data_IF_742158851155
#
_entry.id   IF_742158851155
#
_cell.length_a   1.000
_cell.length_b   1.000
_cell.length_c   1.000
_cell.angle_alpha   90.00
_cell.angle_beta   90.00
_cell.angle_gamma   90.00
#
_symmetry.space_group_name_H-M   'P 1'
#
loop_
_entity.id
_entity.type
_entity.pdbx_description
1 polymer ?
#
# COMPACT_ATOMS: atom_id res chain seq x y z
N UNK A 1 12.95 27.87 -3.77
CA UNK A 1 12.75 27.42 -5.21
C UNK A 1 13.54 26.73 -5.78
N UNK A 2 13.21 25.93 -7.05
CA UNK A 2 13.67 24.58 -7.27
C UNK A 2 14.79 25.60 -7.91
N UNK A 3 15.91 25.16 -8.72
CA UNK A 3 17.14 25.49 -9.93
C UNK A 3 16.70 24.82 -10.96
N UNK A 4 17.50 25.32 -11.82
CA UNK A 4 17.33 24.53 -13.26
C UNK A 4 18.32 23.26 -13.12
N UNK A 5 18.02 22.38 -13.83
CA UNK A 5 19.08 21.05 -13.73
C UNK A 5 19.19 20.86 -14.34
N UNK A 6 20.69 20.06 -14.83
CA UNK A 6 21.09 19.62 -16.23
C UNK A 6 20.39 18.23 -16.29
N UNK A 7 20.02 17.73 -17.53
CA UNK A 7 19.71 16.15 -17.57
C UNK A 7 21.04 15.37 -17.68
N UNK A 8 20.91 13.96 -16.83
CA UNK A 8 22.15 13.14 -16.53
C UNK A 8 23.01 12.57 -17.95
N UNK A 9 22.14 12.45 -18.54
CA UNK A 9 22.80 11.83 -20.30
C UNK A 9 23.38 13.09 -20.91
N UNK A 10 22.80 14.31 -20.56
CA UNK A 10 24.02 15.23 -21.31
C UNK A 10 25.27 15.97 -20.62
N UNK A 11 25.43 14.94 -19.35
CA UNK A 11 26.88 14.96 -18.90
C UNK A 11 27.80 13.81 -19.24
N UNK A 12 28.31 14.26 -20.52
CA UNK A 12 28.77 12.84 -21.29
C UNK A 12 30.69 13.21 -21.02
N UNK A 13 30.82 14.26 -20.21
CA UNK A 13 32.41 14.31 -20.07
C UNK A 13 32.91 14.26 -18.58
N UNK A 14 32.16 13.60 -17.10
CA UNK A 14 32.60 13.39 -16.32
C UNK A 14 32.32 11.94 -15.71
N UNK A 15 33.30 11.43 -15.50
CA UNK A 15 33.70 9.78 -15.09
C UNK A 15 32.94 10.34 -13.85
N UNK A 16 31.69 8.62 -13.76
CA UNK A 16 31.34 8.34 -12.42
C UNK A 16 31.90 8.55 -11.61
N UNK A 17 31.36 9.46 -10.58
CA UNK A 17 32.05 9.44 -8.81
C UNK A 17 31.64 7.86 -8.42
N UNK A 18 32.94 7.72 -7.48
CA UNK A 18 32.71 6.43 -6.81
C UNK A 18 32.02 6.60 -5.40
N UNK A 19 31.06 5.87 -4.88
CA UNK A 19 30.93 6.15 -3.69
C UNK A 19 31.47 5.50 -2.74
N UNK A 20 32.26 6.06 -1.82
CA UNK A 20 32.91 5.45 -0.54
C UNK A 20 32.16 6.42 0.65
N UNK A 21 31.50 6.93 0.64
CA UNK A 21 31.17 7.60 2.53
C UNK A 21 29.59 6.87 2.78
N UNK A 22 29.14 5.76 2.15
CA UNK A 22 28.77 4.59 2.90
C UNK A 22 29.46 3.53 3.53
N UNK A 23 30.04 3.61 4.09
CA UNK A 23 30.53 3.03 5.11
C UNK A 23 30.26 1.02 4.71
N UNK A 24 28.45 1.01 5.31
CA UNK A 24 28.12 -0.32 5.91
C UNK A 24 26.26 0.14 5.69
N UNK A 25 26.16 -0.90 4.82
CA UNK A 25 24.10 -1.31 4.97
C UNK A 25 24.17 -2.22 5.59
N UNK A 26 23.53 -2.23 6.70
CA UNK A 26 22.69 -3.14 7.11
C UNK A 26 21.28 -3.40 7.55
N UNK A 27 20.62 -4.86 7.05
CA UNK A 27 18.77 -4.67 8.03
C UNK A 27 19.36 -5.04 9.10
N UNK A 28 18.37 -4.53 10.05
CA UNK A 28 18.16 -5.06 11.39
C UNK A 28 16.56 -5.56 11.90
N UNK A 29 16.24 -6.51 12.39
CA UNK A 29 14.77 -6.62 12.75
C UNK A 29 14.27 -6.07 13.92
N UNK A 30 12.96 -5.37 13.49
CA UNK A 30 12.47 -4.69 14.51
C UNK A 30 11.07 -5.54 14.90
N UNK A 31 10.98 -5.90 16.44
CA UNK A 31 9.83 -6.73 16.85
C UNK A 31 8.84 -5.59 17.13
N UNK A 32 7.11 -6.00 17.12
CA UNK A 32 6.28 -5.14 17.66
C UNK A 32 6.71 -5.17 18.82
N UNK A 33 6.51 -3.52 19.39
CA UNK A 33 5.90 -3.22 20.75
C UNK A 33 5.56 -4.15 21.49
N UNK A 34 4.13 -4.66 21.23
CA UNK A 34 3.29 -5.36 22.50
C UNK A 34 3.25 -6.86 21.71
N UNK A 35 2.88 -7.85 22.44
CA UNK A 35 2.36 -9.10 22.03
C UNK A 35 1.12 -8.65 20.91
N UNK A 36 1.22 -9.88 19.97
CA UNK A 36 -0.30 -9.14 18.64
C UNK A 36 -0.81 -9.84 19.26
N UNK A 37 -2.01 -9.46 18.70
CA UNK A 37 -3.46 -9.59 19.43
C UNK A 37 -4.41 -9.77 18.47
N UNK A 38 -5.81 -9.91 18.20
CA UNK A 38 -7.04 -10.18 17.35
C UNK A 38 -7.10 -8.30 17.14
N UNK A 39 -7.51 -7.66 18.27
CA UNK A 39 -8.06 -6.24 18.50
C UNK A 39 -7.38 -5.40 18.91
N UNK A 40 -6.12 -5.14 18.87
CA UNK A 40 -5.05 -4.15 19.11
C UNK A 40 -4.32 -3.84 17.67
N UNK A 41 -3.82 -2.90 17.59
CA UNK A 41 -3.09 -2.43 16.44
C UNK A 41 -1.25 -2.74 16.75
N UNK A 42 -0.90 -3.35 15.75
CA UNK A 42 0.81 -3.63 15.60
C UNK A 42 1.61 -2.13 15.91
N UNK A 43 2.30 -2.20 16.38
CA UNK A 43 3.30 -0.90 16.57
C UNK A 43 4.46 -1.33 16.82
N UNK A 44 5.39 -0.68 15.99
CA UNK A 44 6.81 -0.64 15.76
C UNK A 44 7.43 0.90 16.07
N UNK A 45 8.48 0.83 16.83
CA UNK A 45 9.44 1.72 17.33
C UNK A 45 11.03 1.59 16.54
N UNK A 46 11.22 2.33 15.87
CA UNK A 46 12.96 2.38 15.30
C UNK A 46 13.43 3.55 16.19
N UNK A 47 14.13 3.22 16.86
CA UNK A 47 14.89 4.66 17.56
C UNK A 47 15.43 5.24 16.50
N UNK A 48 15.68 6.55 17.11
CA UNK A 48 16.78 7.03 16.03
C UNK A 48 18.08 7.58 17.04
N UNK A 49 18.30 6.44 17.99
CA UNK A 49 19.49 6.80 18.44
C UNK A 49 20.53 5.65 17.68
N UNK A 50 21.86 5.76 17.58
CA UNK A 50 23.21 5.24 17.30
C UNK A 50 23.80 6.54 16.54
N UNK A 51 24.62 5.63 15.54
CA UNK A 51 24.81 6.60 14.45
C UNK A 51 24.86 6.34 13.06
N UNK A 52 23.85 5.64 12.53
CA UNK A 52 23.54 4.85 11.55
C UNK A 52 21.94 5.76 10.91
N UNK A 53 21.95 6.29 9.54
CA UNK A 53 21.01 6.47 9.05
C UNK A 53 19.81 5.44 8.64
N UNK A 54 18.95 6.09 8.38
CA UNK A 54 17.35 5.09 8.19
C UNK A 54 16.86 5.01 6.44
N UNK A 55 17.17 3.88 6.00
CA UNK A 55 16.99 3.88 4.62
C UNK A 55 15.29 3.44 4.69
N UNK A 56 14.39 4.47 4.17
CA UNK A 56 13.05 4.34 5.18
C UNK A 56 12.71 3.96 3.49
N UNK A 57 13.14 3.54 2.23
CA UNK A 57 12.81 3.26 0.97
C UNK A 57 12.92 1.49 1.02
N UNK A 58 13.47 1.62 1.52
CA UNK A 58 13.99 -0.21 1.85
C UNK A 58 13.88 -0.70 3.32
N UNK A 59 12.57 -0.34 3.70
CA UNK A 59 11.70 -1.11 4.80
C UNK A 59 10.75 -2.05 4.68
N UNK A 60 10.63 -3.62 4.91
CA UNK A 60 10.07 -4.22 4.60
C UNK A 60 9.05 -4.25 6.00
N UNK A 61 7.70 -4.56 5.41
CA UNK A 61 6.66 -5.47 7.04
C UNK A 61 7.04 -6.98 6.20
N UNK A 62 7.27 -7.80 7.86
CA UNK A 62 7.17 -8.96 7.47
C UNK A 62 6.43 -9.45 8.40
N UNK A 63 5.60 -10.75 7.79
CA UNK A 63 4.42 -11.16 8.57
C UNK A 63 4.45 -12.90 7.86
N UNK A 64 3.56 -13.80 9.32
CA UNK A 64 3.42 -15.20 9.65
C UNK A 64 2.09 -14.82 9.50
N UNK A 65 1.86 -15.70 8.48
CA UNK A 65 0.31 -15.59 8.29
C UNK A 65 -0.68 -17.14 8.31
N UNK A 66 -1.96 -17.23 9.16
CA UNK A 66 -2.50 -18.55 9.07
C UNK A 66 -3.92 -18.32 9.26
N UNK A 67 -4.59 -19.02 8.34
CA UNK A 67 -6.06 -19.20 8.28
C UNK A 67 -6.60 -20.21 9.22
N UNK A 68 -7.80 -19.93 10.15
CA UNK A 68 -8.20 -21.15 10.82
C UNK A 68 -9.95 -21.09 11.14
N UNK A 69 -10.29 -21.69 11.22
CA UNK A 69 -12.28 -21.78 11.57
C UNK A 69 -12.47 -20.97 12.46
N UNK A 70 -13.41 -20.32 12.79
CA UNK A 70 -14.02 -19.44 13.35
C UNK A 70 -13.69 -19.96 15.33
N UNK A 71 -13.52 -21.16 15.74
CA UNK A 71 -13.21 -21.59 16.79
C UNK A 71 -11.51 -21.75 17.29
N UNK A 72 -10.89 -21.46 16.15
CA UNK A 72 -9.63 -21.45 16.30
C UNK A 72 -8.71 -22.97 15.87
N UNK A 73 -9.64 -23.62 15.47
CA UNK A 73 -9.21 -24.84 14.88
C UNK A 73 -8.64 -25.03 13.55
N UNK A 74 -7.67 -26.15 12.82
CA UNK A 74 -6.89 -25.65 11.78
C UNK A 74 -7.99 -26.22 10.54
N UNK A 75 -8.43 -25.47 9.83
CA UNK A 75 -9.15 -26.01 8.37
C UNK A 75 -8.69 -27.36 7.75
N UNK A 76 -9.54 -27.73 7.19
CA UNK A 76 -9.57 -29.08 6.47
C UNK A 76 -8.54 -28.38 5.09
N UNK A 77 -8.22 -29.62 4.51
CA UNK A 77 -7.71 -29.67 3.00
C UNK A 77 -9.18 -29.42 2.38
N UNK A 78 -8.57 -28.19 1.01
CA UNK A 78 -9.38 -28.05 0.41
C UNK A 78 -10.57 -27.16 0.58
N UNK A 79 -10.24 -26.21 2.08
CA UNK A 79 -11.25 -25.68 2.72
C UNK A 79 -11.84 -24.41 1.55
N UNK A 80 -12.77 -23.78 1.64
CA UNK A 80 -13.10 -22.98 0.09
C UNK A 80 -13.04 -21.70 1.02
N UNK A 81 -11.82 -21.22 1.05
CA UNK A 81 -11.14 -20.07 1.54
C UNK A 81 -9.90 -19.60 1.13
N UNK A 82 -9.70 -18.29 1.05
CA UNK A 82 -8.51 -17.50 0.67
C UNK A 82 -8.44 -16.48 1.30
N UNK A 83 -7.13 -16.00 0.90
CA UNK A 83 -6.34 -14.40 1.54
C UNK A 83 -7.09 -13.83 -0.13
N UNK A 84 -7.29 -12.74 0.28
CA UNK A 84 -7.56 -11.38 -0.95
C UNK A 84 -6.38 -10.80 -1.23
N UNK A 85 -6.36 -9.86 -2.10
CA UNK A 85 -4.99 -9.92 -3.15
C UNK A 85 -4.07 -9.02 -2.47
N UNK A 86 -2.41 -9.82 -2.39
CA UNK A 86 -1.84 -8.69 -1.88
C UNK A 86 -1.67 -8.33 -0.31
N UNK A 87 -2.01 -9.79 0.24
CA UNK A 87 -2.09 -9.62 2.19
C UNK A 87 -1.32 -9.39 2.64
N UNK A 88 0.46 -9.16 2.24
CA UNK A 88 1.06 -8.58 2.86
C UNK A 88 1.22 -7.45 3.41
N UNK A 89 0.73 -6.54 2.40
CA UNK A 89 -0.26 -5.01 3.00
C UNK A 89 -1.50 -4.49 2.80
N UNK A 90 -2.41 -5.98 2.40
CA UNK A 90 -4.07 -5.75 2.61
C UNK A 90 -4.67 -5.51 3.49
N UNK A 91 -3.94 -6.67 4.60
CA UNK A 91 -4.60 -7.06 5.43
C UNK A 91 -4.73 -5.63 6.50
N UNK A 92 -4.16 -4.99 6.66
CA UNK A 92 -4.40 -3.66 7.51
C UNK A 92 -4.91 -2.45 6.97
N UNK A 93 -6.00 -1.89 7.69
CA UNK A 93 -7.01 -1.13 7.42
C UNK A 93 -6.47 0.41 7.15
N UNK A 94 -5.81 0.44 8.40
CA UNK A 94 -4.85 2.15 8.30
C UNK A 94 -3.15 1.71 8.80
N UNK A 95 -2.39 2.23 8.07
CA UNK A 95 -1.24 2.61 8.41
C UNK A 95 -0.56 4.25 8.98
N UNK A 96 -0.47 4.00 9.93
CA UNK A 96 0.19 5.51 10.33
C UNK A 96 1.47 5.48 10.62
N UNK A 97 2.43 6.38 10.46
CA UNK A 97 3.43 7.17 10.73
C UNK A 97 3.96 8.11 11.15
N UNK A 98 4.68 8.00 12.39
CA UNK A 98 5.04 9.51 12.95
C UNK A 98 6.76 9.58 13.07
N UNK A 99 6.93 10.91 13.19
CA UNK A 99 8.45 10.62 13.12
C UNK A 99 8.84 11.83 13.79
N UNK A 100 9.51 11.67 14.95
CA UNK A 100 9.06 11.97 16.66
C UNK A 100 7.95 12.02 17.28
N UNK A 101 7.05 12.76 17.20
CA UNK A 101 6.06 13.18 17.98
C UNK A 101 4.50 13.76 16.63
N UNK A 102 5.10 14.16 15.58
CA UNK A 102 4.54 14.42 14.70
C UNK A 102 3.69 12.90 13.14
N UNK A 103 2.54 12.70 13.50
CA UNK A 103 2.15 12.01 12.26
C UNK A 103 2.14 12.75 11.05
N UNK A 104 2.90 11.86 10.29
CA UNK A 104 3.14 12.16 8.99
C UNK A 104 2.56 11.65 7.73
N UNK A 105 1.50 10.53 8.03
CA UNK A 105 1.03 10.05 7.03
C UNK A 105 -0.76 10.56 7.39
N UNK A 106 -1.22 9.92 6.30
CA UNK A 106 -2.72 10.33 5.77
C UNK A 106 -3.76 9.22 7.19
N UNK A 107 -3.90 9.28 8.56
CA UNK A 107 -5.16 8.34 8.83
C UNK A 107 -6.49 8.07 8.83
N UNK A 108 -6.68 6.57 7.88
CA UNK A 108 -7.50 6.78 6.58
C UNK A 108 -7.77 5.10 7.13
N UNK A 109 -9.00 4.32 7.05
CA UNK A 109 -9.22 3.32 7.04
C UNK A 109 -9.04 2.54 4.69
N UNK A 110 -9.05 3.53 4.16
CA UNK A 110 -8.70 3.44 2.90
C UNK A 110 -7.07 2.38 2.60
N UNK A 111 -6.45 2.48 3.01
CA UNK A 111 -5.54 1.84 3.12
C UNK A 111 -5.06 0.67 2.16
N UNK A 112 -5.77 -0.66 2.01
CA UNK A 112 -5.65 -1.55 1.15
C UNK A 112 -6.04 -1.08 -0.05
N UNK A 113 -6.81 -0.29 -0.41
CA UNK A 113 -6.98 0.15 -1.56
C UNK A 113 -6.09 1.45 -2.64
N UNK A 114 -5.53 2.06 -1.38
CA UNK A 114 -4.11 2.81 -1.52
C UNK A 114 -2.81 1.83 -1.96
N UNK A 115 -2.87 0.48 -1.39
CA UNK A 115 -1.90 -0.15 -1.82
C UNK A 115 -2.14 -1.39 -2.70
N UNK A 116 -3.28 -1.21 -3.43
CA UNK A 116 -3.87 -2.07 -4.64
C UNK A 116 -3.79 -1.50 -5.63
N UNK A 117 -4.28 0.13 -5.60
CA UNK A 117 -4.54 1.07 -6.45
C UNK A 117 -2.84 1.38 -7.08
N UNK A 118 -1.74 1.84 -5.94
CA UNK A 118 -0.14 2.37 -6.03
C UNK A 118 0.31 1.38 -6.91
N UNK A 119 -0.28 -0.10 -6.67
CA UNK A 119 0.51 -1.05 -7.15
C UNK A 119 0.15 -1.46 -8.30
N UNK A 120 -0.96 -1.22 -9.08
CA UNK A 120 -1.77 -1.58 -10.51
C UNK A 120 -1.31 -0.04 -11.13
N UNK A 121 -1.12 1.18 -11.04
CA UNK A 121 -1.14 1.87 -11.76
C UNK A 121 0.75 2.77 -11.69
N UNK A 122 1.47 2.00 -10.65
CA UNK A 122 3.37 2.29 -10.98
C UNK A 122 3.54 1.26 -11.29
N UNK A 123 3.23 0.06 -11.15
CA UNK A 123 4.26 -1.07 -11.40
C UNK A 123 3.67 -1.97 -12.77
N UNK A 124 4.60 -2.57 -13.41
CA UNK A 124 4.44 -3.09 -14.65
C UNK A 124 4.18 -4.80 -14.31
N UNK A 125 3.25 -5.36 -15.19
CA UNK A 125 2.83 -7.11 -15.04
C UNK A 125 4.15 -7.69 -14.69
N UNK A 126 5.69 -7.74 -14.89
CA UNK A 126 6.77 -8.45 -14.63
C UNK A 126 7.00 -7.85 -13.31
N UNK A 127 6.91 -6.94 -12.69
CA UNK A 127 7.11 -6.46 -11.13
C UNK A 127 5.97 -6.86 -10.01
N UNK A 128 4.89 -7.09 -10.86
CA UNK A 128 3.57 -7.78 -9.97
C UNK A 128 3.81 -9.32 -9.94
N UNK A 129 4.02 -9.96 -10.67
CA UNK A 129 4.07 -10.86 -10.94
C UNK A 129 5.55 -11.44 -9.95
N UNK A 130 6.76 -10.97 -9.98
CA UNK A 130 7.79 -11.34 -9.67
C UNK A 130 8.01 -10.53 -7.72
N UNK A 131 8.09 -9.34 -7.76
CA UNK A 131 8.23 -8.66 -6.63
C UNK A 131 7.70 -8.90 -5.66
N UNK A 132 6.21 -8.47 -6.00
CA UNK A 132 5.43 -8.26 -5.42
C UNK A 132 4.54 -9.77 -5.24
N UNK A 133 5.14 -11.19 -5.58
CA UNK A 133 4.35 -11.95 -5.15
C UNK A 133 5.16 -12.69 -3.89
N UNK A 134 6.24 -12.17 -2.99
CA UNK A 134 6.56 -12.26 -2.09
C UNK A 134 5.31 -12.03 -0.65
N UNK A 135 4.16 -10.49 -1.10
CA UNK A 135 3.19 -10.38 -0.59
C UNK A 135 1.85 -11.08 -1.34
N UNK A 136 2.05 -12.04 -1.60
CA UNK A 136 0.96 -12.95 -2.08
C UNK A 136 -0.03 -11.45 -3.37
N UNK A 137 0.88 -10.87 -3.65
CA UNK A 137 -0.22 -10.20 -5.18
C UNK A 137 -0.31 -11.20 -6.26
N UNK A 138 -1.26 -11.70 -6.57
CA UNK A 138 -1.51 -12.54 -7.39
C UNK A 138 -3.04 -12.09 -8.12
N UNK A 139 -2.79 -11.20 -9.74
CA UNK A 139 -3.73 -10.91 -9.63
C UNK A 139 -5.06 -11.56 -10.34
N UNK A 140 -6.24 -11.12 -10.04
CA UNK A 140 -7.80 -12.19 -9.89
C UNK A 140 -7.85 -11.97 -11.82
N UNK A 141 -8.62 -13.54 -11.93
CA UNK A 141 -9.03 -13.34 -13.04
C UNK A 141 -9.45 -12.09 -13.75
N UNK A 142 -10.05 -11.85 -14.76
CA UNK A 142 -10.54 -10.87 -15.14
C UNK A 142 -11.91 -11.75 -15.49
N UNK A 143 -13.19 -10.80 -14.93
CA UNK A 143 -14.91 -11.77 -15.25
C UNK A 143 -14.91 -12.25 -14.06
N UNK A 144 -13.73 -12.86 -13.13
CA UNK A 144 -14.29 -13.16 -12.48
C UNK A 144 -13.72 -13.11 -10.87
N UNK A 145 -13.57 -12.06 -10.96
CA UNK A 145 -12.58 -11.44 -9.54
C UNK A 145 -13.86 -11.56 -8.75
N UNK A 146 -15.15 -11.74 -9.18
CA UNK A 146 -16.35 -11.91 -7.42
C UNK A 146 -16.52 -13.12 -7.45
N UNK A 147 -15.29 -14.64 -8.07
CA UNK A 147 -16.08 -15.72 -7.67
C UNK A 147 -14.90 -15.94 -6.31
N UNK A 148 -15.60 -15.90 -5.48
CA UNK A 148 -15.14 -16.56 -4.04
C UNK A 148 -14.83 -17.92 -4.07
N UNK A 149 -14.88 -18.66 -4.28
CA UNK A 149 -14.96 -19.92 -4.35
C UNK A 149 -13.31 -20.23 -5.03
N UNK A 150 -12.02 -20.34 -4.17
CA UNK A 150 -11.12 -20.90 -4.70
C UNK A 150 -10.50 -22.05 -5.80
N UNK A 151 -11.50 -22.75 -5.91
CA UNK A 151 -11.66 -24.05 -6.60
C UNK A 151 -12.57 -23.21 -8.34
N UNK A 152 -12.91 -22.15 -7.79
CA UNK A 152 -13.91 -21.66 -9.12
C UNK A 152 -12.61 -20.88 -10.11
N UNK A 153 -13.55 -19.94 -10.93
CA UNK A 153 -12.53 -19.26 -12.07
C UNK A 153 -11.55 -18.40 -12.00
N UNK A 154 -11.64 -17.65 -10.40
CA UNK A 154 -10.40 -16.87 -9.81
C UNK A 154 -8.81 -17.44 -9.83
N UNK A 155 -8.07 -17.56 -10.87
CA UNK A 155 -7.23 -18.48 -10.63
C UNK A 155 -6.23 -17.86 -9.76
N UNK A 156 -6.31 -16.50 -9.38
CA UNK A 156 -5.75 -15.60 -8.47
C UNK A 156 -5.66 -16.09 -6.82
N UNK A 157 -7.33 -15.96 -6.73
CA UNK A 157 -7.55 -16.56 -5.37
C UNK A 157 -7.22 -18.21 -5.19
N UNK A 158 -7.37 -19.20 -6.59
CA UNK A 158 -6.86 -20.31 -5.90
C UNK A 158 -5.30 -20.53 -5.71
N UNK A 159 -4.49 -19.91 -6.42
CA UNK A 159 -3.28 -19.47 -6.19
C UNK A 159 -2.85 -18.90 -4.35
N UNK A 160 -3.77 -18.32 -4.25
CA UNK A 160 -3.29 -17.41 -2.92
C UNK A 160 -3.92 -18.37 -1.84
N UNK A 161 -4.93 -18.95 -1.77
CA UNK A 161 -5.61 -19.99 -0.80
C UNK A 161 -4.42 -21.32 -0.81
N UNK A 162 -3.58 -21.54 -2.00
CA UNK A 162 -2.81 -22.78 -1.73
C UNK A 162 -1.86 -22.64 -0.45
N UNK A 163 -1.49 -21.45 -0.57
CA UNK A 163 -0.19 -21.13 0.23
C UNK A 163 -1.00 -21.01 2.36
N UNK A 164 -2.41 -21.12 2.44
CA UNK A 164 -3.07 -21.07 3.67
C UNK A 164 -3.75 -22.29 3.52
N UNK A 165 -3.47 -23.28 2.72
CA UNK A 165 -4.51 -24.51 2.66
C UNK A 165 -3.90 -25.16 3.73
N UNK A 166 -4.83 -26.28 4.70
CA UNK A 166 -5.03 -27.08 5.54
C UNK A 166 -4.21 -26.10 6.62
N UNK A 167 -4.22 -24.89 7.00
CA UNK A 167 -4.02 -24.21 7.87
C UNK A 167 -2.48 -23.90 8.03
N UNK A 168 -1.99 -24.08 6.68
CA UNK A 168 -0.41 -23.96 6.60
C UNK A 168 -0.16 -22.36 6.58
N UNK A 169 1.17 -22.10 7.83
CA UNK A 169 1.71 -21.03 7.99
C UNK A 169 2.41 -20.14 6.55
N UNK A 170 1.86 -18.96 6.08
CA UNK A 170 2.26 -18.67 4.92
C UNK A 170 3.24 -17.16 5.55
N UNK A 171 4.30 -17.05 4.99
CA UNK A 171 5.50 -15.63 5.31
C UNK A 171 5.56 -14.52 4.14
N UNK A 172 5.40 -13.57 4.51
CA UNK A 172 5.05 -12.96 3.81
C UNK A 172 6.06 -11.22 3.84
N UNK A 173 6.04 -10.86 2.75
CA UNK A 173 7.27 -9.61 2.98
C UNK A 173 6.83 -8.78 2.22
N UNK A 174 6.61 -7.42 2.28
CA UNK A 174 5.91 -6.58 1.44
C UNK A 174 6.47 -5.04 2.22
N UNK A 175 6.69 -4.58 1.27
CA UNK A 175 7.32 -2.23 1.41
C UNK A 175 5.55 -2.19 1.81
N UNK A 176 6.45 -0.98 3.05
CA UNK A 176 5.20 -0.20 3.80
C UNK A 176 4.57 0.73 2.45
N UNK A 177 3.08 0.87 1.89
CA UNK A 177 2.53 2.01 1.15
C UNK A 177 2.50 3.26 1.85
N UNK A 178 3.44 4.26 2.27
CA UNK A 178 3.35 5.48 2.96
C UNK A 178 4.41 6.41 2.21
N UNK A 179 4.08 7.65 2.12
CA UNK A 179 4.20 8.57 1.66
C UNK A 179 5.65 8.85 1.45
N UNK A 180 6.29 8.99 2.68
CA UNK A 180 8.00 8.68 3.38
C UNK A 180 8.61 7.45 3.26
N UNK A 181 7.97 6.92 2.77
CA UNK A 181 8.47 5.14 1.97
C UNK A 181 9.16 5.33 0.95
N UNK A 182 8.57 6.21 -0.05
CA UNK A 182 8.96 6.26 -1.28
C UNK A 182 9.80 7.65 -1.36
N UNK A 183 10.24 8.30 -0.70
CA UNK A 183 10.52 8.78 -1.20
C UNK A 183 12.64 8.59 -0.85
N UNK A 184 14.13 8.54 -1.56
CA UNK A 184 14.75 7.88 -1.53
C UNK A 184 16.36 8.35 -0.65
N UNK A 185 15.91 9.58 -0.18
CA UNK A 185 16.61 10.19 0.64
C UNK A 185 16.94 9.63 2.38
N UNK A 186 18.15 8.99 2.49
CA UNK A 186 18.18 8.71 3.76
C UNK A 186 17.65 9.40 5.24
N UNK A 187 17.04 9.03 5.56
CA UNK A 187 16.55 9.60 6.79
C UNK A 187 17.27 9.82 8.29
N UNK A 188 18.23 11.00 8.22
CA UNK A 188 18.98 11.35 9.46
C UNK A 188 18.70 10.92 10.89
N UNK A 189 20.00 10.60 10.95
CA UNK A 189 19.36 10.11 13.03
C UNK A 189 19.05 10.79 13.69
N UNK A 190 18.63 10.84 15.06
CA UNK A 190 18.15 11.50 15.95
C UNK A 190 16.71 11.98 15.54
N UNK A 191 16.13 11.02 14.78
CA UNK A 191 14.46 10.84 14.53
C UNK A 191 14.24 9.23 14.83
N UNK A 192 13.39 9.36 15.74
CA UNK A 192 12.87 8.14 16.27
C UNK A 192 11.33 8.05 15.14
N UNK A 193 11.07 6.49 14.68
CA UNK A 193 10.36 6.50 13.63
C UNK A 193 8.91 5.68 14.51
N UNK A 194 8.11 5.89 14.43
CA UNK A 194 7.08 5.21 15.29
C UNK A 194 5.70 4.68 14.01
N UNK A 195 5.45 3.28 13.69
CA UNK A 195 4.89 2.92 12.88
C UNK A 195 3.77 2.21 14.11
N UNK A 196 2.42 3.03 13.46
CA UNK A 196 0.72 1.83 13.79
C UNK A 196 0.30 1.35 12.78
N UNK A 197 -0.12 0.09 12.41
CA UNK A 197 -0.95 -1.05 11.71
C UNK A 197 -1.92 -1.22 12.08
N UNK A 198 -3.02 -0.74 11.65
CA UNK A 198 -4.49 -1.37 12.71
C UNK A 198 -5.21 -2.54 11.50
N UNK A 199 -5.38 -3.35 11.94
CA UNK A 199 -5.62 -4.56 11.44
C UNK A 199 -7.36 -4.39 10.49
N UNK A 200 -7.32 -4.87 9.39
CA UNK A 200 -8.43 -5.19 9.03
C UNK A 200 -9.40 -6.45 9.44
N UNK A 201 -10.70 -6.34 9.26
CA UNK A 201 -11.74 -7.17 9.77
C UNK A 201 -11.22 -8.75 8.80
N UNK A 202 -11.64 -9.67 9.77
CA UNK A 202 -11.50 -11.27 8.48
C UNK A 202 -11.88 -11.16 8.05
N UNK A 203 -13.53 -10.82 7.76
CA UNK A 203 -14.38 -10.67 6.21
C UNK A 203 -13.81 -9.52 5.54
N UNK A 204 -13.20 -8.72 5.49
CA UNK A 204 -12.63 -7.92 4.31
C UNK A 204 -11.07 -8.76 4.18
N UNK A 205 -10.27 -9.10 5.05
CA UNK A 205 -8.85 -9.83 4.34
C UNK A 205 -9.30 -10.96 4.21
N UNK A 206 -10.71 -11.90 4.09
CA UNK A 206 -10.87 -13.43 3.50
C UNK A 206 -11.93 -13.42 2.34
N UNK A 207 -11.67 -14.10 0.96
CA UNK A 207 -12.80 -14.49 0.55
C UNK A 207 -13.41 -15.99 0.75
N UNK A 208 -14.03 -16.69 0.59
CA UNK A 208 -14.73 -17.86 1.02
C UNK A 208 -15.97 -17.71 0.03
N UNK A 209 -16.11 -19.39 -0.02
CA UNK A 209 -17.72 -19.62 -0.45
C UNK A 209 -18.18 -20.69 0.59
N UNK A 210 -19.98 -20.76 0.46
CA UNK A 210 -20.65 -21.51 1.64
C UNK A 210 -20.86 -20.42 2.91
N UNK A 211 -20.88 -20.83 4.43
CA UNK A 211 -21.57 -20.19 5.62
C UNK A 211 -20.72 -20.14 6.10
N UNK A 212 -19.41 -21.10 5.89
CA UNK A 212 -18.60 -21.09 7.02
C UNK A 212 -17.35 -20.04 7.64
N UNK A 213 -17.67 -19.30 8.67
CA UNK A 213 -16.47 -17.95 9.19
C UNK A 213 -15.07 -18.59 9.61
N UNK A 214 -14.37 -17.78 8.98
CA UNK A 214 -12.95 -18.40 9.23
C UNK A 214 -12.42 -17.19 10.10
N UNK A 215 -11.02 -16.97 10.65
CA UNK A 215 -10.35 -16.07 10.80
C UNK A 215 -8.61 -15.81 10.32
N UNK A 216 -8.14 -14.89 9.83
CA UNK A 216 -7.14 -14.41 9.58
C UNK A 216 -6.25 -14.62 11.19
N UNK A 217 -5.19 -15.10 11.37
CA UNK A 217 -3.91 -15.02 12.66
C UNK A 217 -2.69 -14.71 12.11
N UNK A 218 -2.16 -13.58 12.71
CA UNK A 218 -1.14 -13.00 12.47
C UNK A 218 -0.15 -13.68 13.40
N UNK A 219 0.49 -14.78 12.89
CA UNK A 219 1.54 -15.90 13.76
C UNK A 219 2.68 -15.20 14.67
N UNK A 220 3.20 -13.99 13.50
CA UNK A 220 3.99 -13.38 13.82
C UNK A 220 4.54 -11.97 13.10
N UNK A 221 5.15 -11.20 13.37
CA UNK A 221 5.33 -9.56 13.06
C UNK A 221 6.72 -8.98 12.64
N UNK A 222 7.33 -8.31 12.11
CA UNK A 222 9.19 -7.92 11.92
C UNK A 222 8.95 -6.88 10.99
N UNK A 223 9.26 -5.69 11.35
CA UNK A 223 10.00 -4.91 10.37
C UNK A 223 11.72 -5.13 10.36
N UNK A 224 11.93 -5.28 8.69
CA UNK A 224 13.20 -5.78 8.28
C UNK A 224 13.56 -4.14 8.21
N UNK A 225 14.23 -3.51 8.31
CA UNK A 225 14.98 -1.97 8.79
C UNK A 225 16.14 -1.70 8.08
N UNK A 226 16.58 -1.18 6.94
CA UNK A 226 17.86 -1.01 6.42
C UNK A 226 18.37 0.08 7.39
N UNK A 227 19.56 0.06 7.97
CA UNK A 227 20.53 0.89 8.44
C UNK A 227 21.50 1.34 7.92
N UNK A 228 22.11 2.26 7.80
CA UNK A 228 23.16 2.89 6.74
C UNK A 228 24.29 3.66 7.43
N UNK A 229 25.30 2.87 7.82
CA UNK A 229 26.59 3.61 7.91
C UNK A 229 26.96 4.50 7.10
N UNK A 230 27.23 6.12 7.26
CA UNK A 230 27.85 6.95 6.98
C UNK A 230 29.08 7.22 7.60
N UNK A 231 29.95 8.05 6.65
CA UNK A 231 31.37 8.48 7.15
C UNK A 231 31.30 9.21 8.43
N UNK A 232 32.05 9.56 9.04
CA UNK A 232 31.87 10.87 10.70
C UNK A 232 32.28 12.39 9.46
N UNK A 233 32.79 12.23 8.41
CA UNK A 233 33.18 13.37 8.24
C UNK A 233 31.74 14.23 7.17
N UNK A 234 31.14 13.34 6.76
CA UNK A 234 29.07 13.41 5.99
C UNK A 234 28.48 13.86 6.83
N UNK A 235 28.71 12.56 8.31
CA UNK A 235 28.03 13.11 9.68
C UNK A 235 28.37 14.37 10.13
N UNK A 236 29.32 14.92 10.16
CA UNK A 236 29.69 16.14 11.14
C UNK A 236 29.39 17.62 10.01
N UNK A 237 29.62 17.10 8.60
CA UNK A 237 29.02 18.14 8.00
C UNK A 237 27.23 18.23 7.88
N UNK A 238 26.81 17.40 8.03
CA UNK A 238 24.99 17.54 8.08
C UNK A 238 24.47 17.76 9.62
N UNK A 239 25.29 17.60 10.48
CA UNK A 239 25.50 18.45 11.64
C UNK A 239 25.40 19.93 11.72
N UNK A 240 26.77 20.59 11.06
CA UNK A 240 27.20 21.79 11.07
C UNK A 240 25.71 22.26 9.69
N UNK A 241 25.34 21.50 8.61
CA UNK A 241 24.45 22.12 8.31
C UNK A 241 22.94 22.73 9.13
N UNK A 242 22.80 21.48 9.71
CA UNK A 242 21.45 21.60 10.61
C UNK A 242 21.36 22.83 11.42
N UNK A 243 22.36 23.60 11.73
CA UNK A 243 22.79 24.57 12.71
C UNK A 243 22.09 25.42 12.08
N UNK A 244 21.89 25.30 10.29
CA UNK A 244 21.60 27.10 9.80
C UNK A 244 20.17 26.33 8.80
N UNK A 245 20.18 25.38 8.29
CA UNK A 245 19.06 24.76 7.64
C UNK A 245 18.81 23.33 7.60
N UNK A 246 17.42 23.34 7.55
CA UNK A 246 16.73 22.38 8.31
C UNK A 246 16.84 21.65 6.52
N UNK A 247 16.92 20.13 7.11
CA UNK A 247 16.94 19.20 6.05
C UNK A 247 15.49 19.03 5.55
N UNK A 248 15.44 18.99 4.33
CA UNK A 248 14.15 18.41 3.45
C UNK A 248 14.10 17.24 2.49
N UNK A 249 13.37 16.80 3.15
CA UNK A 249 12.47 15.13 2.19
C UNK A 249 11.76 15.25 1.15
N UNK A 250 11.90 15.57 0.20
CA UNK A 250 10.60 15.59 -0.31
C UNK A 250 9.60 14.09 -0.46
N UNK A 251 7.87 14.79 -0.64
CA UNK A 251 7.20 13.81 -0.84
C UNK A 251 5.94 14.00 -1.55
N UNK A 252 5.78 12.92 -2.38
CA UNK A 252 4.71 13.17 -3.06
C UNK A 252 3.54 12.48 -2.25
N UNK A 253 2.46 12.90 -2.13
CA UNK A 253 1.03 12.46 -1.36
C UNK A 253 0.11 11.91 -1.87
N UNK A 254 -0.23 11.34 -1.60
CA UNK A 254 -1.59 9.95 -2.11
C UNK A 254 -2.35 10.39 -1.18
N UNK A 255 -3.55 10.74 -1.76
CA UNK A 255 -4.75 10.93 -1.01
C UNK A 255 -5.84 10.19 -1.01
N UNK A 256 -6.35 9.46 -0.14
CA UNK A 256 -7.75 9.00 -1.01
C UNK A 256 -8.92 9.37 -0.43
N UNK A 257 -9.94 9.87 -1.00
CA UNK A 257 -11.22 9.79 -0.23
C UNK A 257 -12.32 9.04 -0.92
N UNK A 258 -12.95 8.15 0.24
CA UNK A 258 -14.12 7.88 -0.25
C UNK A 258 -15.47 8.37 -0.18
N UNK A 259 -16.46 7.72 -1.35
CA UNK A 259 -17.68 8.45 -1.20
C UNK A 259 -18.85 7.48 -1.46
N UNK A 260 -19.89 7.59 -0.41
CA UNK A 260 -20.98 6.54 -0.73
C UNK A 260 -22.32 7.04 -1.79
N UNK A 261 -22.85 6.71 -2.96
CA UNK A 261 -23.52 6.63 -3.80
C UNK A 261 -24.86 5.92 -3.39
N UNK A 262 -25.83 6.83 -3.20
CA UNK A 262 -26.87 5.37 -2.84
C UNK A 262 -27.73 4.87 -4.22
N UNK A 263 -28.11 3.86 -4.13
CA UNK A 263 -28.83 3.34 -5.01
C UNK A 263 -29.77 3.61 -5.88
N UNK A 264 -29.78 4.25 -6.98
CA UNK A 264 -31.17 4.73 -8.21
C UNK A 264 -30.41 6.38 -8.15
N UNK A 265 -29.72 6.23 -7.89
CA UNK A 265 -28.95 7.66 -8.20
C UNK A 265 -28.26 7.38 -9.34
N UNK A 266 -28.79 8.71 -10.33
CA UNK A 266 -28.22 9.08 -11.67
C UNK A 266 -27.54 9.46 -11.85
N UNK A 267 -26.79 10.72 -10.72
CA UNK A 267 -25.95 12.22 -10.84
C UNK A 267 -25.24 12.16 -9.30
N UNK A 268 -24.19 11.97 -9.20
CA UNK A 268 -23.69 12.55 -8.11
C UNK A 268 -22.60 13.38 -8.19
N UNK A 269 -22.45 14.61 -7.53
CA UNK A 269 -21.47 15.77 -7.53
C UNK A 269 -20.48 15.73 -6.27
N UNK A 270 -19.44 15.43 -6.76
CA UNK A 270 -18.78 15.73 -5.18
C UNK A 270 -18.12 17.46 -5.42
N UNK A 271 -18.18 18.34 -4.23
CA UNK A 271 -17.41 19.47 -4.37
C UNK A 271 -16.24 19.62 -3.71
N UNK A 272 -15.55 20.35 -3.51
CA UNK A 272 -14.30 20.54 -2.76
C UNK A 272 -13.78 19.42 -3.03
N UNK A 273 -12.87 18.44 -3.58
CA UNK A 273 -12.60 17.65 -3.68
C UNK A 273 -11.08 17.71 -3.44
N UNK A 274 -10.55 18.94 -3.65
CA UNK A 274 -8.83 19.75 -3.18
C UNK A 274 -8.89 20.52 -2.87
N UNK A 275 -8.29 21.03 -1.64
CA UNK A 275 -8.58 22.45 -1.80
C UNK A 275 -7.13 22.56 -1.37
N UNK A 276 -6.92 23.88 -1.80
CA UNK A 276 -5.19 24.25 -2.02
C UNK A 276 -4.27 23.29 -3.18
N UNK A 277 -3.90 22.52 -2.35
CA UNK A 277 -2.75 21.82 -3.30
C UNK A 277 -3.13 20.97 -4.23
N UNK A 278 -3.15 21.49 -5.58
CA UNK A 278 -4.31 20.42 -6.51
C UNK A 278 -3.12 19.20 -6.72
N UNK A 279 -4.07 17.85 -7.06
CA UNK A 279 -2.98 16.18 -7.20
C UNK A 279 -2.73 16.66 -9.22
N UNK A 280 -1.36 15.98 -9.07
CA UNK A 280 -0.95 15.72 -10.49
C UNK A 280 -1.87 14.59 -11.50
N UNK A 281 -2.74 13.84 -10.46
CA UNK A 281 -3.34 12.68 -11.46
C UNK A 281 -4.39 12.14 -10.55
N UNK A 282 -5.60 11.81 -10.92
CA UNK A 282 -6.58 11.41 -9.96
C UNK A 282 -7.20 10.09 -10.49
N UNK A 283 -7.35 8.85 -9.77
CA UNK A 283 -7.95 7.92 -9.85
C UNK A 283 -9.02 7.37 -9.23
N UNK A 284 -10.34 7.14 -9.99
CA UNK A 284 -11.37 7.06 -9.38
C UNK A 284 -11.52 5.54 -9.66
N UNK A 285 -12.34 5.00 -8.41
CA UNK A 285 -12.57 3.21 -8.27
C UNK A 285 -13.77 3.34 -7.65
N UNK A 286 -14.37 2.46 -7.77
CA UNK A 286 -15.36 2.03 -7.33
C UNK A 286 -15.95 0.58 -7.18
N UNK A 287 -16.64 0.30 -5.53
CA UNK A 287 -16.69 -1.02 -5.38
C UNK A 287 -18.35 -1.38 -4.91
N UNK A 288 -18.31 -2.35 -4.14
CA UNK A 288 -19.85 -2.24 -3.56
C UNK A 288 -19.74 -1.58 -2.09
N UNK A 289 -20.49 -1.62 -0.87
CA UNK A 289 -20.33 -1.00 -0.02
C UNK A 289 -19.75 -2.10 0.63
N UNK A 290 -20.58 -3.46 1.07
CA UNK A 290 -20.25 -4.51 1.61
C UNK A 290 -18.88 -4.87 1.28
N UNK A 291 -18.56 -5.08 0.07
CA UNK A 291 -16.93 -4.95 -0.28
C UNK A 291 -16.03 -4.13 0.44
N UNK A 292 -16.35 -2.84 0.51
CA UNK A 292 -15.28 -1.68 1.61
C UNK A 292 -15.34 -1.89 2.63
N UNK A 293 -16.82 -1.90 3.25
CA UNK A 293 -16.86 -2.64 4.37
C UNK A 293 -16.44 -3.67 5.19
N UNK A 294 -16.21 -4.70 4.31
CA UNK A 294 -16.07 -6.59 4.34
C UNK A 294 -16.86 -7.37 4.24
N UNK A 295 -16.67 -8.13 3.68
CA UNK A 295 -17.69 -9.12 3.40
C UNK A 295 -17.12 -10.60 2.60
N UNK A 296 -16.91 -11.88 3.20
CA UNK A 296 -16.29 -12.87 2.80
C UNK A 296 -17.00 -12.96 1.45
N UNK A 297 -17.90 -12.64 1.41
CA UNK A 297 -18.37 -13.44 -0.33
C UNK A 297 -18.17 -12.15 -1.34
N UNK A 298 -17.52 -11.04 -0.87
CA UNK A 298 -17.09 -10.54 -1.97
C UNK A 298 -15.69 -9.93 -2.30
N UNK A 299 -15.11 -9.29 -3.40
CA UNK A 299 -13.72 -9.02 -3.65
C UNK A 299 -13.83 -7.27 -3.16
N UNK A 300 -12.85 -6.72 -2.01
CA UNK A 300 -12.43 -5.40 -1.85
C UNK A 300 -12.29 -4.85 -2.80
N UNK A 301 -11.33 -5.90 -4.01
CA UNK A 301 -10.71 -4.95 -5.40
C UNK A 301 -11.68 -5.13 -6.49
N UNK A 302 -12.48 -5.83 -6.72
CA UNK A 302 -13.10 -5.88 -7.95
C UNK A 302 -13.90 -4.93 -7.71
N UNK A 303 -13.07 -3.75 -8.76
CA UNK A 303 -13.48 -2.57 -9.30
C UNK A 303 -14.36 -2.66 -9.94
N UNK A 304 -15.62 -2.22 -10.22
CA UNK A 304 -16.86 -2.11 -11.15
C UNK A 304 -16.85 -0.69 -11.75
N UNK A 305 -17.44 -0.74 -13.25
CA UNK A 305 -17.58 0.63 -13.49
C UNK A 305 -19.29 1.28 -13.12
N UNK A 306 -20.14 0.44 -12.46
CA UNK A 306 -21.44 0.68 -12.65
C UNK A 306 -22.24 1.11 -13.40
N UNK A 307 -21.95 1.01 -15.05
CA UNK A 307 -22.34 1.58 -15.92
C UNK A 307 -22.25 3.28 -15.89
N UNK A 308 -21.37 3.83 -15.38
CA UNK A 308 -20.65 5.17 -15.47
C UNK A 308 -20.96 5.54 -17.03
N UNK A 309 -21.76 6.44 -17.71
CA UNK A 309 -21.97 6.88 -18.63
C UNK A 309 -20.89 8.22 -18.88
N UNK A 310 -20.62 9.03 -17.51
CA UNK A 310 -20.36 9.98 -17.99
C UNK A 310 -19.90 10.81 -16.50
N UNK A 311 -18.66 11.42 -16.72
CA UNK A 311 -17.45 11.75 -15.96
C UNK A 311 -16.86 12.98 -16.19
N UNK A 312 -16.93 14.06 -15.11
CA UNK A 312 -16.39 15.83 -15.91
C UNK A 312 -15.34 15.99 -13.99
N UNK A 313 -14.65 16.23 -14.23
CA UNK A 313 -13.89 16.85 -13.23
C UNK A 313 -13.86 18.33 -13.47
N UNK A 314 -14.06 18.93 -12.44
CA UNK A 314 -13.68 20.82 -12.77
C UNK A 314 -12.71 21.12 -12.07
N UNK A 315 -11.79 22.22 -12.26
CA UNK A 315 -10.97 22.69 -11.87
C UNK A 315 -11.24 24.82 -11.88
N UNK A 316 -12.06 24.69 -10.13
CA UNK A 316 -11.90 26.42 -10.07
C UNK A 316 -13.32 27.30 -11.00
N UNK A 317 -14.10 25.77 -11.21
CA UNK A 317 -15.59 26.38 -12.17
C UNK A 317 -15.57 26.26 -13.13
N UNK A 318 -14.18 25.41 -13.59
CA UNK A 318 -14.09 24.85 -15.49
C UNK A 318 -13.63 23.40 -15.90
N UNK A 319 -14.28 22.92 -16.53
CA UNK A 319 -14.12 21.76 -16.82
C UNK A 319 -12.55 21.19 -17.46
N UNK A 320 -12.15 20.22 -16.53
CA UNK A 320 -11.00 19.50 -17.37
C UNK A 320 -11.23 18.33 -17.28
N UNK A 321 -10.91 17.57 -18.46
CA UNK A 321 -10.76 17.56 -19.40
C UNK A 321 -11.79 18.84 -20.49
N UNK A 322 -11.54 19.35 -21.49
CA UNK A 322 -12.50 20.29 -21.74
C UNK A 322 -13.86 19.33 -22.51
N UNK A 323 -13.88 18.46 -22.80
CA UNK A 323 -14.46 17.27 -22.89
C UNK A 323 -14.74 15.72 -21.60
N UNK A 324 -15.92 16.07 -21.37
CA UNK A 324 -15.86 14.99 -20.34
C UNK A 324 -15.95 13.74 -20.71
N UNK A 325 -15.65 12.28 -20.13
CA UNK A 325 -14.97 11.22 -20.39
C UNK A 325 -16.70 10.54 -20.16
N UNK A 326 -16.90 10.10 -21.51
CA UNK A 326 -18.54 9.38 -21.70
C UNK A 326 -17.86 7.87 -22.34
N UNK A 327 -17.36 7.15 -21.28
CA UNK A 327 -17.27 5.84 -21.44
C UNK A 327 -18.41 4.66 -22.20
N UNK A 328 -18.31 3.75 -23.05
CA UNK A 328 -19.11 2.88 -23.56
C UNK A 328 -18.28 1.61 -22.82
N UNK A 329 -18.52 1.17 -22.00
CA UNK A 329 -17.94 -0.22 -21.50
C UNK A 329 -18.10 -1.36 -22.29
N UNK A 330 -19.79 -1.59 -22.87
CA UNK A 330 -20.03 -2.83 -23.66
C UNK A 330 -19.09 -2.64 -25.45
N UNK A 331 -18.75 -1.61 -25.91
CA UNK A 331 -18.51 -1.07 -27.19
C UNK A 331 -16.78 -1.48 -26.79
N UNK A 332 -16.23 -1.64 -25.62
CA UNK A 332 -14.51 -1.81 -24.92
C UNK A 332 -14.16 -0.18 -25.69
N UNK A 333 -15.08 0.90 -25.73
CA UNK A 333 -14.60 2.07 -25.98
C UNK A 333 -14.67 3.67 -24.69
N UNK A 334 -13.91 2.95 -23.67
CA UNK A 334 -13.65 2.84 -22.07
C UNK A 334 -12.37 3.71 -21.48
N UNK A 335 -11.45 4.18 -22.25
CA UNK A 335 -10.41 4.89 -23.01
C UNK A 335 -10.32 5.88 -23.51
N UNK A 336 -10.04 7.01 -22.89
CA UNK A 336 -9.84 8.03 -23.80
C UNK A 336 -8.39 8.94 -24.02
N UNK A 337 -8.15 9.04 -24.93
CA UNK A 337 -6.20 9.51 -25.23
C UNK A 337 -7.15 11.19 -25.55
N UNK A 338 -5.80 11.89 -24.45
CA UNK A 338 -5.97 13.25 -23.99
C UNK A 338 -6.60 13.93 -25.39
#
# INVERSE_FOLDING_TARGET
>A
MSEECLKTELDLFTVPLTQTVIEKNTYIEVPPLSAISETSPLEFFIAGTGEDYVDLNNTLVFLRLKITNADGTDIADGAPVGLINYAGSTIFSQVDVSLGDRLISQSSNTYPYRCIIECLTNYGKDALETLFSAGLFYKDTAGHMDVTDPAGGNRGLTKRAAFTNASNVVELLAPIHSDIFFQEKLMLNGVDIKIRMTRAKDEFCLMRSGAVAYKLNIVSASLFVKKVSVSPGVRLGHAQALLSTPAKYPIDRVCVKNFSIPVGSRVCNQENLFLGTLPKSVVLAMVDNDAFTGSYDKNPFAFKNYDLEFLAVYLDGQQHPAKPLQPEYGSGSAVREF
#
